data_IF_069081936828
#
_entry.id   IF_069081936828
#
_cell.length_a   1.000
_cell.length_b   1.000
_cell.length_c   1.000
_cell.angle_alpha   90.00
_cell.angle_beta   90.00
_cell.angle_gamma   90.00
#
_symmetry.space_group_name_H-M   'P 1'
#
loop_
_entity.id
_entity.type
_entity.pdbx_description
1 polymer ?
#
# COMPACT_ATOMS: atom_id res chain seq x y z
N UNK A 1 -4.46 26.16 -73.20
CA UNK A 1 -3.47 25.38 -72.08
C UNK A 1 -4.36 25.27 -70.52
N UNK A 2 -4.57 23.86 -70.59
CA UNK A 2 -5.44 23.43 -69.14
C UNK A 2 -4.00 22.10 -69.22
N UNK A 3 -3.48 22.11 -67.75
CA UNK A 3 -4.35 22.07 -66.41
C UNK A 3 -3.54 22.61 -65.50
N UNK A 4 -3.97 22.58 -64.08
CA UNK A 4 -4.55 21.82 -63.04
C UNK A 4 -5.24 22.00 -61.99
N UNK A 5 -6.32 21.75 -61.88
CA UNK A 5 -7.09 20.97 -60.33
C UNK A 5 -6.33 21.21 -59.28
N UNK A 6 -6.43 22.14 -58.06
CA UNK A 6 -6.12 21.09 -56.62
C UNK A 6 -7.16 21.89 -55.66
N UNK A 7 -8.03 21.18 -55.24
CA UNK A 7 -8.70 21.05 -53.84
C UNK A 7 -8.47 22.17 -52.64
N UNK A 8 -9.88 22.81 -52.63
CA UNK A 8 -10.16 23.07 -51.56
C UNK A 8 -10.54 22.14 -50.19
N UNK A 9 -9.46 22.13 -49.55
CA UNK A 9 -9.63 21.38 -48.08
C UNK A 9 -11.17 21.65 -47.37
N UNK A 10 -11.74 20.55 -47.10
CA UNK A 10 -12.93 20.45 -46.13
C UNK A 10 -11.59 20.42 -44.68
N UNK A 11 -12.09 21.66 -43.78
CA UNK A 11 -11.12 21.25 -42.37
C UNK A 11 -12.68 20.67 -41.25
N UNK A 12 -12.20 19.86 -41.40
CA UNK A 12 -12.76 18.90 -40.46
C UNK A 12 -12.22 19.52 -38.86
N UNK A 13 -12.95 20.12 -38.20
CA UNK A 13 -12.49 20.78 -36.95
C UNK A 13 -13.10 19.40 -35.84
N UNK A 14 -12.11 18.28 -35.67
CA UNK A 14 -12.73 17.21 -34.77
C UNK A 14 -12.46 17.71 -33.26
N UNK A 15 -13.44 17.94 -32.63
CA UNK A 15 -13.00 18.14 -30.96
C UNK A 15 -12.59 17.11 -30.10
N UNK A 16 -11.43 16.56 -30.12
CA UNK A 16 -11.36 15.58 -28.94
C UNK A 16 -11.91 15.83 -27.54
N UNK A 17 -13.02 15.47 -27.33
CA UNK A 17 -13.10 15.32 -25.49
C UNK A 17 -12.17 14.67 -25.13
N UNK A 18 -11.18 15.55 -24.32
CA UNK A 18 -10.26 14.24 -23.74
C UNK A 18 -10.96 14.04 -22.17
N UNK A 19 -11.76 12.89 -22.26
CA UNK A 19 -12.41 12.48 -21.40
C UNK A 19 -10.93 11.83 -19.99
N UNK A 20 -11.20 13.05 -19.03
CA UNK A 20 -10.28 12.64 -17.89
C UNK A 20 -11.09 11.20 -17.37
N UNK A 21 -10.82 10.41 -17.42
CA UNK A 21 -11.15 9.41 -16.51
C UNK A 21 -9.94 9.31 -15.05
N UNK A 22 -10.53 10.57 -14.44
CA UNK A 22 -9.81 10.60 -13.04
C UNK A 22 -9.73 8.84 -12.42
N UNK A 23 -8.61 8.50 -11.92
CA UNK A 23 -8.87 7.17 -11.02
C UNK A 23 -9.85 7.88 -9.28
N UNK A 24 -11.02 7.85 -9.96
CA UNK A 24 -11.90 7.85 -8.45
C UNK A 24 -11.66 6.70 -7.67
N UNK A 25 -10.13 6.53 -7.11
CA UNK A 25 -9.94 6.19 -5.93
C UNK A 25 -10.67 6.24 -4.30
N UNK A 26 -11.61 5.12 -4.90
CA UNK A 26 -13.07 5.67 -3.83
C UNK A 26 -12.28 6.41 -2.70
N UNK A 27 -12.97 7.26 -1.63
CA UNK A 27 -12.57 7.86 -1.14
C UNK A 27 -12.52 7.34 -0.03
N UNK A 28 -11.94 6.79 1.48
CA UNK A 28 -12.25 6.07 2.39
C UNK A 28 -11.66 6.84 3.28
N UNK A 29 -12.25 6.59 4.61
CA UNK A 29 -12.19 7.33 5.99
C UNK A 29 -12.15 6.63 7.06
N UNK A 30 -11.03 6.69 8.11
CA UNK A 30 -11.45 6.09 9.35
C UNK A 30 -12.98 6.58 10.25
N UNK A 31 -13.54 7.56 9.30
CA UNK A 31 -14.58 8.15 10.40
C UNK A 31 -16.08 7.30 9.37
N UNK A 32 -15.83 6.91 8.57
CA UNK A 32 -16.76 5.89 7.67
C UNK A 32 -16.97 4.38 7.11
N UNK A 33 -16.48 3.64 8.34
CA UNK A 33 -16.27 2.26 7.93
C UNK A 33 -16.96 1.71 7.19
N UNK A 34 -18.54 1.89 7.61
CA UNK A 34 -19.90 1.13 6.79
C UNK A 34 -19.36 1.94 5.31
N UNK A 35 -18.48 2.52 5.11
CA UNK A 35 -18.45 3.08 3.43
C UNK A 35 -17.12 2.04 2.55
N UNK A 36 -16.45 1.66 3.61
CA UNK A 36 -15.75 1.05 3.13
C UNK A 36 -15.74 -0.51 1.86
N UNK A 37 -15.01 -0.83 0.75
CA UNK A 37 -15.15 -1.72 0.40
C UNK A 37 -15.97 -3.33 0.93
N UNK A 38 -17.17 -3.62 -0.12
CA UNK A 38 -17.59 -4.96 0.66
C UNK A 38 -16.98 -6.18 1.04
N UNK A 39 -15.80 -6.00 0.57
CA UNK A 39 -14.54 -7.50 0.88
C UNK A 39 -14.15 -7.22 2.15
N UNK A 40 -13.79 -6.07 2.96
CA UNK A 40 -13.22 -5.29 4.16
C UNK A 40 -14.37 -5.59 5.34
N UNK A 41 -15.81 -5.88 4.93
CA UNK A 41 -16.87 -6.50 5.92
C UNK A 41 -17.16 -7.93 5.66
N UNK A 42 -17.30 -8.82 4.65
CA UNK A 42 -17.54 -9.91 4.21
C UNK A 42 -16.57 -11.21 3.87
N UNK A 43 -14.92 -10.31 3.45
CA UNK A 43 -14.01 -11.28 3.40
C UNK A 43 -13.87 -12.13 4.79
N UNK A 44 -13.40 -13.27 4.42
CA UNK A 44 -13.14 -14.18 5.77
C UNK A 44 -11.29 -14.43 5.96
N UNK A 45 -10.44 -13.76 5.55
CA UNK A 45 -9.55 -13.42 5.86
C UNK A 45 -8.71 -12.02 6.42
N UNK A 46 -9.97 -10.95 6.47
CA UNK A 46 -9.55 -9.87 7.13
C UNK A 46 -8.41 -9.72 8.42
N UNK A 47 -7.79 -8.69 8.24
CA UNK A 47 -7.54 -7.95 9.37
C UNK A 47 -7.75 -6.58 9.86
N UNK A 48 -7.39 -5.91 11.15
CA UNK A 48 -6.66 -6.76 12.21
C UNK A 48 -7.40 -7.74 12.81
N UNK A 49 -6.61 -8.89 13.70
CA UNK A 49 -7.37 -9.26 14.79
C UNK A 49 -6.99 -9.62 16.29
N UNK A 50 -7.90 -10.15 17.08
CA UNK A 50 -7.38 -10.46 18.33
C UNK A 50 -6.75 -11.48 18.60
N UNK A 51 -5.29 -11.61 18.81
CA UNK A 51 -3.95 -12.54 19.56
C UNK A 51 -4.67 -12.55 21.07
N UNK A 52 -4.48 -14.44 21.14
CA UNK A 52 -4.90 -14.51 21.98
C UNK A 52 -4.06 -15.96 22.30
N UNK A 53 -2.88 -15.68 23.42
CA UNK A 53 -1.86 -16.66 24.08
C UNK A 53 -2.34 -18.24 24.11
N UNK A 54 -3.30 -18.12 24.81
CA UNK A 54 -3.92 -19.10 25.07
C UNK A 54 -4.74 -20.21 23.76
N UNK A 55 -5.03 -19.85 22.86
CA UNK A 55 -5.21 -19.96 21.25
C UNK A 55 -4.27 -20.03 20.35
N UNK A 56 -3.33 -19.68 20.49
CA UNK A 56 -2.17 -19.54 19.08
C UNK A 56 -1.39 -21.19 19.31
N UNK A 57 -1.30 -21.65 18.03
CA UNK A 57 -0.63 -23.04 18.51
C UNK A 57 0.93 -22.65 18.23
N UNK A 58 1.88 -23.20 18.86
CA UNK A 58 3.53 -23.72 18.96
C UNK A 58 3.31 -24.13 17.75
N UNK A 59 4.21 -23.60 16.53
CA UNK A 59 4.52 -24.74 15.60
C UNK A 59 6.10 -24.05 15.30
N UNK A 60 7.13 -25.21 14.64
CA UNK A 60 8.12 -24.75 14.84
C UNK A 60 8.46 -23.83 13.18
N UNK A 61 8.87 -22.83 13.46
CA UNK A 61 9.31 -22.36 12.35
C UNK A 61 10.29 -21.22 12.18
N UNK A 62 11.10 -21.19 10.81
CA UNK A 62 12.39 -20.68 10.64
C UNK A 62 12.51 -19.45 11.58
N UNK A 63 13.45 -18.91 11.80
CA UNK A 63 13.79 -17.12 12.17
C UNK A 63 13.25 -16.40 10.75
N UNK A 64 12.04 -15.08 11.40
CA UNK A 64 12.69 -14.18 10.06
C UNK A 64 14.01 -13.51 9.92
N UNK A 65 14.23 -13.12 8.60
CA UNK A 65 15.63 -12.89 8.64
C UNK A 65 15.07 -11.33 7.60
N UNK A 66 15.97 -10.07 8.73
CA UNK A 66 15.90 -8.88 8.16
C UNK A 66 17.02 -8.65 7.95
N UNK A 67 17.31 -8.76 6.44
CA UNK A 67 18.60 -8.31 5.75
C UNK A 67 18.84 -6.65 5.47
N UNK A 68 19.90 -6.09 5.87
CA UNK A 68 20.39 -4.68 5.55
C UNK A 68 19.37 -4.27 7.01
N UNK A 69 18.60 -4.21 7.66
CA UNK A 69 17.98 -3.43 8.73
C UNK A 69 18.65 -2.57 9.57
N UNK A 70 20.36 -3.11 9.62
CA UNK A 70 20.90 -2.37 10.69
C UNK A 70 21.00 -0.79 10.10
N UNK A 71 21.48 -1.02 8.99
CA UNK A 71 22.21 0.35 7.79
C UNK A 71 21.06 1.32 7.83
N UNK A 72 21.75 2.75 8.26
CA UNK A 72 21.22 3.59 8.13
C UNK A 72 21.29 4.45 6.29
N UNK A 73 19.67 4.39 6.25
CA UNK A 73 19.02 4.92 4.74
C UNK A 73 18.61 6.17 5.05
N UNK A 74 18.70 7.21 3.67
CA UNK A 74 17.68 8.63 3.79
C UNK A 74 16.64 7.82 3.58
N UNK A 75 15.60 8.58 4.32
CA UNK A 75 13.46 8.37 4.13
C UNK A 75 13.41 9.71 4.44
N UNK A 76 12.51 9.25 3.60
CA UNK A 76 11.28 10.64 3.26
C UNK A 76 10.07 10.03 4.38
N UNK A 77 9.49 11.04 4.43
CA UNK A 77 8.19 11.00 5.83
C UNK A 77 7.35 12.39 5.01
N UNK A 78 6.30 11.40 5.01
CA UNK A 78 5.09 11.73 4.39
C UNK A 78 4.05 11.90 5.42
N UNK A 79 3.01 12.63 5.29
CA UNK A 79 1.56 12.46 6.00
C UNK A 79 0.77 12.27 4.67
N UNK A 80 0.18 11.24 4.45
CA UNK A 80 -0.61 11.18 3.49
C UNK A 80 -2.38 11.51 3.92
N UNK A 81 -2.35 11.78 4.88
CA UNK A 81 -4.08 12.13 5.06
C UNK A 81 -4.62 11.36 6.35
N UNK A 82 -3.82 9.84 6.30
CA UNK A 82 -4.49 8.97 6.86
C UNK A 82 -3.44 8.28 8.10
N UNK A 83 -2.33 8.16 7.90
CA UNK A 83 -0.93 8.07 8.13
C UNK A 83 0.11 8.61 8.26
N UNK A 84 1.47 8.66 9.12
CA UNK A 84 2.78 8.84 8.71
C UNK A 84 3.44 8.12 8.20
N UNK A 85 3.78 7.65 6.92
CA UNK A 85 4.33 7.17 5.87
C UNK A 85 5.70 7.19 5.58
N UNK A 86 6.88 6.28 6.07
CA UNK A 86 8.07 6.59 5.55
C UNK A 86 8.81 5.63 4.86
N UNK A 87 9.62 6.13 3.52
CA UNK A 87 9.52 5.28 2.69
C UNK A 87 11.45 5.85 2.13
N UNK A 88 12.26 4.43 2.15
CA UNK A 88 13.36 4.52 2.06
C UNK A 88 13.81 5.26 0.79
N UNK A 89 14.87 6.10 0.14
CA UNK A 89 14.93 7.21 -0.86
C UNK A 89 16.22 6.50 -1.75
N UNK A 90 17.24 5.88 -0.90
CA UNK A 90 18.07 4.98 -1.53
C UNK A 90 17.74 4.13 -2.73
N UNK A 91 18.13 4.24 -3.63
CA UNK A 91 17.77 2.94 -4.78
C UNK A 91 18.30 2.15 -5.42
N UNK A 92 19.99 2.33 -4.18
CA UNK A 92 20.91 1.37 -4.32
C UNK A 92 21.02 -0.25 -3.58
N UNK A 93 20.05 -0.39 -2.45
CA UNK A 93 20.14 -0.64 -1.46
C UNK A 93 18.75 -0.97 -0.67
N UNK A 94 17.69 -1.37 -0.75
CA UNK A 94 16.65 -1.63 0.16
C UNK A 94 17.00 -2.64 0.87
N UNK A 95 16.32 -2.59 2.40
CA UNK A 95 16.36 -3.66 3.27
C UNK A 95 15.35 -4.72 2.47
N UNK A 96 15.64 -6.15 2.91
CA UNK A 96 15.02 -7.20 2.51
C UNK A 96 14.34 -8.04 3.77
N UNK A 97 13.05 -9.03 3.52
CA UNK A 97 12.62 -9.72 4.60
C UNK A 97 12.62 -10.99 3.84
N UNK A 98 13.10 -12.15 4.70
CA UNK A 98 13.45 -13.06 4.06
C UNK A 98 13.24 -14.38 5.13
N UNK A 99 13.13 -15.55 4.82
CA UNK A 99 13.30 -16.53 6.08
C UNK A 99 11.52 -16.93 6.41
N UNK A 100 11.19 -17.60 8.12
CA UNK A 100 9.82 -17.75 8.65
C UNK A 100 9.00 -18.86 7.52
N UNK A 101 7.62 -18.32 6.93
CA UNK A 101 7.17 -18.97 6.58
C UNK A 101 6.90 -18.53 4.92
N UNK A 102 7.82 -17.17 4.50
CA UNK A 102 7.84 -16.77 3.38
C UNK A 102 8.18 -17.62 1.86
N UNK A 103 7.65 -17.05 1.13
CA UNK A 103 7.76 -18.29 0.06
C UNK A 103 8.40 -17.36 -1.14
N UNK A 104 9.62 -16.37 -0.19
CA UNK A 104 10.53 -15.91 -1.13
C UNK A 104 11.28 -14.62 -0.30
N UNK A 105 11.93 -13.66 -0.65
CA UNK A 105 12.29 -12.53 -0.22
C UNK A 105 11.42 -11.53 -0.43
N UNK A 106 11.19 -10.54 0.72
CA UNK A 106 10.33 -9.38 -0.14
C UNK A 106 11.36 -7.64 0.56
N UNK A 107 11.03 -7.29 0.03
CA UNK A 107 11.76 -5.72 -0.47
C UNK A 107 10.70 -4.92 0.06
N UNK A 108 11.67 -4.13 1.39
CA UNK A 108 11.01 -3.29 2.06
C UNK A 108 9.89 -2.02 0.90
N UNK A 109 8.88 -1.60 1.00
CA UNK A 109 8.18 -0.56 0.36
C UNK A 109 7.98 1.03 1.37
N UNK A 110 7.65 0.68 2.56
CA UNK A 110 7.15 1.40 3.18
C UNK A 110 7.04 1.03 4.75
N UNK A 111 7.19 1.80 5.66
CA UNK A 111 6.59 2.23 6.92
C UNK A 111 5.56 2.64 7.44
N UNK A 112 5.17 2.30 7.94
CA UNK A 112 3.55 3.14 8.20
C UNK A 112 2.72 2.84 10.14
N UNK A 113 2.46 4.13 9.96
CA UNK A 113 1.98 3.90 11.81
C UNK A 113 0.59 4.11 11.77
N UNK A 114 0.32 2.95 12.91
CA UNK A 114 -1.24 3.41 13.20
C UNK A 114 -1.37 3.68 15.02
N UNK A 115 -1.81 5.13 15.07
CA UNK A 115 -1.86 5.53 16.67
C UNK A 115 -2.96 4.63 17.23
N UNK A 116 -3.31 3.79 18.61
CA UNK A 116 -4.13 2.94 19.41
C UNK A 116 -3.72 1.81 18.42
N UNK A 117 -3.03 0.86 18.26
CA UNK A 117 -2.63 -0.37 18.15
C UNK A 117 -4.08 -1.42 17.07
N UNK A 118 -3.88 -1.70 15.84
CA UNK A 118 -5.12 -2.36 15.18
C UNK A 118 -5.28 -3.83 15.97
N UNK A 119 -4.30 -4.29 16.27
CA UNK A 119 -4.41 -5.95 16.95
C UNK A 119 -3.99 -5.51 18.14
N UNK A 120 -4.42 -6.81 19.51
CA UNK A 120 -4.71 -6.60 20.21
C UNK A 120 -3.93 -7.64 20.71
N UNK A 121 -3.62 -7.75 21.79
CA UNK A 121 -2.42 -9.14 22.85
C UNK A 121 -3.14 -9.59 23.66
N UNK A 122 -4.08 -10.39 23.86
CA UNK A 122 -4.78 -10.86 25.20
C UNK A 122 -5.89 -9.71 25.83
N UNK A 123 -6.18 -9.18 24.62
CA UNK A 123 -7.52 -8.07 24.68
C UNK A 123 -6.47 -6.91 25.18
N UNK A 124 -5.75 -6.46 25.45
CA UNK A 124 -4.57 -4.58 25.54
C UNK A 124 -4.00 -4.74 24.41
N UNK A 125 -4.60 -3.32 23.94
CA UNK A 125 -4.55 -2.42 23.11
C UNK A 125 -3.22 -1.66 23.32
N UNK A 126 -2.47 -1.49 22.32
CA UNK A 126 -0.89 -0.93 22.73
C UNK A 126 -1.13 0.79 21.99
N UNK A 127 -0.32 1.85 22.36
CA UNK A 127 -0.36 3.18 22.03
C UNK A 127 0.15 3.18 20.46
N UNK A 128 0.34 2.18 19.81
CA UNK A 128 1.66 2.77 18.42
C UNK A 128 1.54 1.02 18.05
N UNK A 129 0.91 0.79 16.79
CA UNK A 129 1.26 0.00 16.07
C UNK A 129 2.44 -0.09 14.64
N UNK A 130 3.66 -0.36 14.80
CA UNK A 130 4.12 0.14 12.74
C UNK A 130 3.86 -0.89 12.18
N UNK A 131 3.38 -0.98 10.90
CA UNK A 131 3.68 -1.68 9.45
C UNK A 131 4.97 -1.45 8.98
N UNK A 132 5.91 -2.88 8.52
CA UNK A 132 6.70 -2.45 7.56
C UNK A 132 6.11 -3.52 6.38
N UNK A 133 5.86 -2.81 5.33
CA UNK A 133 5.11 -3.38 3.62
C UNK A 133 6.39 -3.65 3.16
N UNK A 134 6.24 -4.83 2.83
CA UNK A 134 7.62 -5.71 1.81
C UNK A 134 6.34 -6.12 0.44
#
# INVERSE_FOLDING_TARGET
>A
LFPPIAMKSVFSVSVFAVLFIGNLAAEWSYFELDKWPDICKTGQRQSPIKLRRLLSRKTPIPALEFNDYKIAYRASLENNGQTVEARIMDNDAIPTLSGGNLGGEYTLDNVHFHWDSEYTINDKRFAVEAHLVH
#
